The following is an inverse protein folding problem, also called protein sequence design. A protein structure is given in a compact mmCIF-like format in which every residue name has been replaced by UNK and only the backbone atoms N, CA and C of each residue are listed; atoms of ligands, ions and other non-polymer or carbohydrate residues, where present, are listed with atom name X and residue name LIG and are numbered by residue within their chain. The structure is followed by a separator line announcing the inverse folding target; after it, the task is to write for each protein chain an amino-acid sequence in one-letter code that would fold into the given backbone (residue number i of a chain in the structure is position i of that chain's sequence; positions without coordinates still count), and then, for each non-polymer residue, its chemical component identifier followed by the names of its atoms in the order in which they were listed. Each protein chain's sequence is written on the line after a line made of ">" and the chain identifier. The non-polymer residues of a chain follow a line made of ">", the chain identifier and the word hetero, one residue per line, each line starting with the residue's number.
data_IF_337968207670
#
_entry.id   IF_337968207670
#
_cell.length_a   1.000
_cell.length_b   1.000
_cell.length_c   1.000
_cell.angle_alpha   90.00
_cell.angle_beta   90.00
_cell.angle_gamma   90.00
#
_symmetry.space_group_name_H-M   'P 1'
#
loop_
_entity.id
_entity.type
_entity.pdbx_description
1 polymer ?
#
# COMPACT_ATOMS: atom_id res chain seq x y z
N UNK A 1 7.52 43.44 -21.61
CA UNK A 1 8.23 42.32 -20.64
C UNK A 1 8.04 41.91 -19.92
N UNK A 2 7.27 42.16 -18.43
CA UNK A 2 6.80 41.77 -17.20
C UNK A 2 6.01 40.44 -17.66
N UNK A 3 5.25 40.42 -18.24
CA UNK A 3 4.21 39.30 -18.71
C UNK A 3 5.09 37.82 -18.71
N UNK A 4 5.77 37.99 -19.26
CA UNK A 4 6.48 37.32 -20.20
C UNK A 4 7.65 36.38 -19.15
N UNK A 5 8.16 36.95 -17.86
CA UNK A 5 8.89 36.91 -16.48
C UNK A 5 7.84 36.45 -15.57
N UNK A 6 6.47 36.84 -15.27
CA UNK A 6 5.75 36.25 -14.35
C UNK A 6 5.43 34.85 -15.19
N UNK A 7 5.33 34.76 -16.03
CA UNK A 7 4.89 33.25 -16.96
C UNK A 7 6.22 32.31 -16.84
N UNK A 8 7.02 32.30 -16.58
CA UNK A 8 8.49 31.92 -16.50
C UNK A 8 8.75 31.59 -15.11
N UNK A 9 8.45 32.74 -14.14
CA UNK A 9 8.15 32.07 -13.05
C UNK A 9 7.14 31.13 -12.57
N UNK A 10 5.75 31.52 -13.14
CA UNK A 10 4.78 30.14 -12.62
C UNK A 10 5.13 29.02 -13.21
N UNK A 11 5.45 28.73 -14.49
CA UNK A 11 6.45 27.81 -14.86
C UNK A 11 7.10 26.82 -14.25
N UNK A 12 8.21 27.48 -13.69
CA UNK A 12 9.17 27.37 -12.85
C UNK A 12 8.64 26.72 -11.29
N UNK A 13 8.10 27.60 -10.74
CA UNK A 13 6.70 27.01 -9.61
C UNK A 13 6.39 25.79 -9.81
N UNK A 14 5.53 25.85 -10.86
CA UNK A 14 4.62 24.79 -11.47
C UNK A 14 5.61 23.40 -11.25
N UNK A 15 6.30 23.27 -12.43
CA UNK A 15 7.66 22.29 -12.13
C UNK A 15 8.64 21.80 -10.63
N UNK A 16 8.51 22.28 -9.98
CA UNK A 16 8.95 22.70 -8.40
C UNK A 16 7.80 21.69 -7.71
N UNK A 17 6.64 22.40 -8.07
CA UNK A 17 5.68 21.64 -7.61
C UNK A 17 5.44 20.20 -7.85
N UNK A 18 5.19 19.93 -9.10
CA UNK A 18 4.88 18.85 -9.92
C UNK A 18 6.33 17.68 -8.90
N UNK A 19 7.74 18.16 -9.19
CA UNK A 19 8.51 17.75 -8.78
C UNK A 19 8.54 17.15 -6.86
N UNK A 20 7.89 18.05 -6.22
CA UNK A 20 7.66 17.79 -5.04
C UNK A 20 6.61 16.45 -4.95
N UNK A 21 5.53 17.27 -5.19
CA UNK A 21 4.11 15.78 -5.65
C UNK A 21 5.07 14.38 -5.74
N UNK A 22 5.48 14.33 -7.10
CA UNK A 22 5.86 13.29 -7.66
C UNK A 22 7.16 12.30 -7.52
N UNK A 23 8.09 12.80 -6.11
CA UNK A 23 9.39 12.42 -6.00
C UNK A 23 8.92 11.31 -5.03
N UNK A 24 9.89 10.82 -5.12
CA UNK A 24 9.42 9.07 -4.22
C UNK A 24 9.02 9.51 -2.33
N UNK A 25 9.31 10.64 -2.08
CA UNK A 25 8.90 11.21 -0.37
C UNK A 25 7.63 11.63 -0.96
N UNK A 26 7.64 12.21 -1.63
CA UNK A 26 6.07 12.87 -2.52
C UNK A 26 4.72 12.02 -2.06
N UNK A 27 3.38 12.87 -2.28
CA UNK A 27 2.52 12.90 -2.01
C UNK A 27 2.18 11.70 -2.81
N UNK A 28 2.21 11.97 -3.76
CA UNK A 28 1.82 11.19 -5.55
C UNK A 28 3.25 10.39 -5.75
N UNK A 29 4.14 9.80 -4.87
CA UNK A 29 5.09 8.87 -5.34
C UNK A 29 4.41 7.38 -5.24
N UNK A 30 4.75 7.18 -6.54
CA UNK A 30 4.29 5.70 -7.29
C UNK A 30 5.27 4.56 -6.04
N UNK A 31 4.53 4.61 -4.78
CA UNK A 31 5.46 3.29 -4.20
C UNK A 31 4.04 1.70 -4.43
N UNK A 32 5.01 1.37 -5.18
CA UNK A 32 4.77 -0.26 -5.15
C UNK A 32 5.03 -0.95 -3.66
N UNK A 33 3.79 -0.51 -2.70
CA UNK A 33 3.56 -1.59 -1.85
C UNK A 33 2.59 -2.18 -1.95
N UNK A 34 3.93 -3.60 -1.64
CA UNK A 34 3.75 -4.62 -1.63
C UNK A 34 2.18 -4.98 -0.39
N UNK A 35 0.87 -5.83 -1.40
CA UNK A 35 -0.26 -5.45 -0.93
C UNK A 35 -0.19 -6.32 0.98
N UNK A 36 -0.29 -5.75 1.58
CA UNK A 36 -0.32 -6.16 3.44
C UNK A 36 -1.44 -7.23 3.53
N UNK A 37 -1.23 -8.42 3.22
CA UNK A 37 -2.51 -9.45 3.54
C UNK A 37 -2.33 -9.88 4.79
N UNK A 38 -3.51 -9.93 5.60
CA UNK A 38 -3.94 -9.94 6.84
C UNK A 38 -4.67 -11.55 7.23
N UNK A 39 -3.89 -11.72 8.24
CA UNK A 39 -4.63 -12.98 8.94
C UNK A 39 -5.22 -12.99 10.20
N UNK A 40 -6.31 -14.04 10.66
CA UNK A 40 -6.60 -14.31 12.01
C UNK A 40 -5.05 -14.88 12.98
N UNK A 41 -4.88 -14.28 13.85
CA UNK A 41 -4.01 -15.06 14.46
C UNK A 41 -4.47 -16.01 15.42
N UNK A 42 -3.76 -17.42 16.07
CA UNK A 42 -4.66 -18.46 16.74
C UNK A 42 -4.43 -17.86 18.25
N UNK A 43 -4.13 -16.79 18.72
CA UNK A 43 -4.17 -16.69 20.10
C UNK A 43 -5.18 -15.57 20.07
N UNK A 44 -5.91 -15.40 21.00
CA UNK A 44 -7.01 -14.86 21.00
C UNK A 44 -6.70 -13.55 22.26
N UNK A 45 -7.36 -12.56 21.98
CA UNK A 45 -7.41 -11.54 22.84
C UNK A 45 -8.21 -12.04 24.15
N UNK A 46 -7.29 -12.02 25.15
CA UNK A 46 -7.90 -11.64 27.01
C UNK A 46 -8.93 -11.80 27.21
N UNK A 47 -9.07 -9.85 26.54
CA UNK A 47 -9.67 -9.08 26.88
C UNK A 47 -11.26 -9.15 25.88
N UNK A 48 -11.39 -10.00 24.87
CA UNK A 48 -12.47 -9.34 24.14
C UNK A 48 -12.69 -10.86 23.66
N UNK A 49 -12.23 -12.13 24.06
CA UNK A 49 -12.23 -13.61 23.45
C UNK A 49 -12.43 -13.39 21.61
N UNK A 50 -11.63 -12.40 21.28
CA UNK A 50 -11.73 -12.55 19.89
C UNK A 50 -10.31 -12.61 19.11
N UNK A 51 -9.88 -13.33 17.94
CA UNK A 51 -8.54 -13.51 17.43
C UNK A 51 -8.15 -12.20 17.10
N UNK A 52 -6.63 -12.13 17.34
CA UNK A 52 -5.70 -11.03 16.75
C UNK A 52 -5.76 -10.88 15.08
N UNK A 53 -5.96 -9.32 14.42
CA UNK A 53 -5.79 -9.34 13.09
C UNK A 53 -4.22 -9.44 13.01
N UNK A 54 -2.90 -10.35 12.35
CA UNK A 54 -1.65 -9.99 12.26
C UNK A 54 -1.48 -10.03 10.96
N UNK A 55 -0.33 -9.70 10.38
CA UNK A 55 0.69 -9.33 9.12
C UNK A 55 0.52 -10.81 8.85
N UNK A 56 0.01 -11.63 7.02
CA UNK A 56 0.36 -13.05 6.96
C UNK A 56 1.68 -12.34 5.73
N UNK A 57 2.46 -12.81 6.04
CA UNK A 57 3.49 -13.08 5.15
C UNK A 57 3.75 -13.77 4.04
N UNK A 58 3.16 -15.24 4.75
CA UNK A 58 3.52 -16.00 3.73
C UNK A 58 1.80 -16.38 2.46
N UNK A 59 0.89 -15.20 2.41
CA UNK A 59 0.26 -15.28 1.66
C UNK A 59 0.31 -16.33 0.36
N UNK A 60 -0.68 -17.02 0.48
CA UNK A 60 -0.81 -17.18 -0.73
C UNK A 60 -2.45 -17.14 -1.29
N UNK A 61 -2.56 -17.29 -2.76
CA UNK A 61 -3.64 -17.07 -3.37
C UNK A 61 -4.98 -18.14 -3.13
N UNK A 62 -5.18 -18.08 -2.13
CA UNK A 62 -6.58 -19.39 -1.57
C UNK A 62 -5.83 -20.56 -2.02
N UNK A 63 -4.75 -20.89 -2.22
CA UNK A 63 -4.84 -22.30 -3.07
C UNK A 63 -4.61 -23.36 -2.05
N UNK A 64 -4.21 -23.21 -0.93
CA UNK A 64 -4.22 -24.38 0.45
C UNK A 64 -6.00 -24.30 0.85
N UNK A 65 -6.86 -23.08 0.79
CA UNK A 65 -7.90 -22.87 0.95
C UNK A 65 -8.76 -24.03 -0.11
N UNK A 66 -8.71 -23.88 -1.30
CA UNK A 66 -9.17 -24.54 -2.35
C UNK A 66 -8.98 -25.94 -2.23
N UNK A 67 -7.30 -26.33 -2.05
CA UNK A 67 -7.18 -27.87 -1.90
C UNK A 67 -7.59 -28.16 -0.22
N UNK A 68 -8.14 -27.78 0.16
CA UNK A 68 -9.14 -28.31 1.78
C UNK A 68 -10.16 -28.90 1.35
N UNK A 69 -10.73 -27.41 0.77
CA UNK A 69 -12.12 -27.86 -0.45
C UNK A 69 -12.11 -29.09 -0.83
N UNK A 70 -11.52 -29.18 -1.65
CA UNK A 70 -11.41 -29.81 -2.50
C UNK A 70 -11.03 -31.18 -2.08
N UNK A 71 -10.61 -31.74 -0.82
CA UNK A 71 -9.77 -32.65 0.22
C UNK A 71 -8.73 -32.94 -0.54
N UNK A 72 -7.73 -32.07 -1.40
CA UNK A 72 -6.24 -32.44 -1.94
C UNK A 72 -5.25 -32.72 -0.97
N UNK A 73 -5.50 -32.71 0.30
CA UNK A 73 -4.19 -32.39 0.93
C UNK A 73 -4.28 -33.79 1.75
N UNK A 74 -2.74 -34.25 1.72
CA UNK A 74 -2.56 -35.36 2.66
C UNK A 74 -2.73 -35.56 3.97
#
# INVERSE_FOLDING_TARGET
>A
KQLSSQQLITLRRWKAVHLYLTSERGPWAKRKQSPIHWKLANVENYSRMRLKLVPNYNFKTHEDASALRDNLGI
#
